data_IF_510625243310
#
_entry.id   IF_510625243310
#
_cell.length_a   1.000
_cell.length_b   1.000
_cell.length_c   1.000
_cell.angle_alpha   90.00
_cell.angle_beta   90.00
_cell.angle_gamma   90.00
#
_symmetry.space_group_name_H-M   'P 1'
#
loop_
_entity.id
_entity.type
_entity.pdbx_description
1 polymer ?
#
# COMPACT_ATOMS: atom_id res chain seq x y z
N UNK A 1 5.35 -39.49 -4.67
CA UNK A 1 4.36 -38.71 -4.62
C UNK A 1 4.10 -37.06 -5.06
N UNK A 2 3.74 -36.83 -6.20
CA UNK A 2 3.60 -35.91 -6.27
C UNK A 2 2.14 -35.35 -6.78
N UNK A 3 1.82 -34.78 -5.79
CA UNK A 3 0.74 -33.80 -5.20
C UNK A 3 0.18 -33.09 -6.42
N UNK A 4 -0.56 -33.11 -7.31
CA UNK A 4 -1.01 -32.40 -8.07
C UNK A 4 -1.62 -30.73 -7.05
N UNK A 5 -1.17 -29.72 -7.51
CA UNK A 5 -1.75 -28.97 -6.52
C UNK A 5 -3.30 -28.96 -7.67
N UNK A 6 -4.14 -28.89 -6.88
CA UNK A 6 -5.71 -29.37 -6.95
C UNK A 6 -6.10 -28.11 -7.51
N UNK A 7 -6.34 -27.69 -8.75
CA UNK A 7 -7.36 -26.72 -9.63
C UNK A 7 -7.67 -25.58 -8.08
N UNK A 8 -7.01 -24.11 -8.32
CA UNK A 8 -6.88 -23.76 -7.38
C UNK A 8 -7.94 -22.59 -7.51
N UNK A 9 -8.83 -23.70 -5.50
CA UNK A 9 -9.83 -22.91 -5.70
C UNK A 9 -10.24 -21.09 -5.57
N UNK A 10 -8.80 -20.61 -5.15
CA UNK A 10 -8.91 -19.28 -5.09
C UNK A 10 -7.75 -18.65 -5.86
N UNK A 11 -8.48 -17.79 -6.88
CA UNK A 11 -7.53 -16.76 -7.74
C UNK A 11 -7.28 -15.78 -7.57
N UNK A 12 -6.52 -15.15 -6.77
CA UNK A 12 -6.30 -13.88 -6.70
C UNK A 12 -5.11 -13.04 -8.58
N UNK A 13 -6.50 -12.29 -9.14
CA UNK A 13 -6.94 -12.14 -10.18
C UNK A 13 -6.37 -10.60 -10.42
N UNK A 14 -6.27 -10.06 -9.52
CA UNK A 14 -5.83 -8.26 -9.25
C UNK A 14 -5.74 -7.80 -7.79
N UNK A 15 -4.47 -6.94 -7.56
CA UNK A 15 -3.95 -6.25 -6.64
C UNK A 15 -3.81 -4.72 -7.09
N UNK A 16 -4.68 -4.24 -6.92
CA UNK A 16 -4.10 -2.53 -7.49
C UNK A 16 -4.10 -1.71 -5.98
N UNK A 17 -2.58 -0.93 -5.59
CA UNK A 17 -2.22 -0.06 -4.76
C UNK A 17 -2.93 1.45 -5.41
N UNK A 18 -4.08 1.92 -3.90
CA UNK A 18 -5.00 3.40 -4.53
C UNK A 18 -3.92 4.04 -3.61
N UNK A 19 -3.32 4.99 -4.06
CA UNK A 19 -2.88 6.57 -3.21
C UNK A 19 -3.34 7.61 -3.24
N UNK A 20 -3.74 8.16 -2.27
CA UNK A 20 -4.73 9.28 -2.01
C UNK A 20 -4.47 10.50 -2.77
N UNK A 21 -2.85 10.64 -3.18
CA UNK A 21 -2.42 11.68 -4.37
C UNK A 21 -2.05 10.89 -5.39
N UNK A 22 -2.35 9.93 -5.82
CA UNK A 22 -1.39 9.44 -6.92
C UNK A 22 -2.77 8.32 -7.31
N UNK A 23 -1.83 8.46 -8.83
CA UNK A 23 -2.61 7.27 -9.53
C UNK A 23 -2.57 5.73 -9.13
N UNK A 24 -3.69 4.71 -9.42
CA UNK A 24 -3.58 3.65 -9.17
C UNK A 24 -2.79 2.75 -9.55
N UNK A 25 -1.55 1.39 -8.97
CA UNK A 25 -1.10 0.94 -9.52
C UNK A 25 -1.34 -0.60 -8.99
N UNK A 26 -1.32 -0.80 -10.04
CA UNK A 26 -1.42 -2.25 -10.48
C UNK A 26 -0.32 -2.94 -9.99
N UNK A 27 -0.62 -4.02 -9.15
CA UNK A 27 0.34 -5.29 -8.36
C UNK A 27 0.47 -6.39 -9.27
N UNK A 28 0.89 -6.29 -10.12
CA UNK A 28 1.24 -8.31 -9.80
C UNK A 28 1.09 -9.17 -9.47
N UNK A 29 0.25 -10.18 -9.09
CA UNK A 29 0.53 -11.04 -8.22
C UNK A 29 1.23 -12.04 -8.08
N UNK A 30 2.26 -11.88 -8.59
CA UNK A 30 3.63 -12.49 -8.65
C UNK A 30 5.00 -12.09 -8.32
N UNK A 31 5.79 -13.19 -7.88
CA UNK A 31 6.78 -13.28 -7.36
C UNK A 31 7.81 -11.55 -7.93
N UNK A 32 7.78 -11.60 -8.95
CA UNK A 32 8.25 -10.08 -9.54
C UNK A 32 7.55 -9.20 -9.58
N UNK A 33 6.96 -8.24 -8.51
CA UNK A 33 6.88 -6.81 -8.85
C UNK A 33 7.89 -6.01 -8.79
N UNK A 34 7.57 -5.14 -9.50
CA UNK A 34 8.33 -3.65 -9.81
C UNK A 34 8.12 -3.17 -8.18
N UNK A 35 9.82 -2.81 -7.68
CA UNK A 35 9.52 -1.97 -6.73
C UNK A 35 9.14 -0.49 -6.93
N UNK A 36 7.80 -0.46 -6.28
CA UNK A 36 6.46 1.31 -6.32
C UNK A 36 7.49 1.95 -5.44
N UNK A 37 7.71 2.99 -5.63
CA UNK A 37 8.61 4.02 -5.12
C UNK A 37 6.93 4.57 -4.39
N UNK A 38 7.10 4.99 -2.85
CA UNK A 38 5.74 5.99 -2.33
C UNK A 38 6.50 6.78 -0.78
N UNK A 39 5.56 8.13 -1.09
CA UNK A 39 6.43 8.86 -0.18
C UNK A 39 6.16 7.95 1.09
N UNK A 40 6.95 8.32 2.38
CA UNK A 40 6.85 8.32 3.61
C UNK A 40 5.66 8.79 4.07
N UNK A 41 4.94 8.17 5.17
CA UNK A 41 3.62 8.67 5.94
C UNK A 41 2.73 9.14 4.94
N UNK A 42 2.86 8.78 3.73
CA UNK A 42 1.70 8.39 2.80
C UNK A 42 0.55 7.68 3.34
N UNK A 43 -0.91 7.44 2.63
CA UNK A 43 -1.65 6.62 2.75
C UNK A 43 -2.15 6.03 1.26
N UNK A 44 -2.35 4.88 1.95
CA UNK A 44 -2.53 3.46 0.46
C UNK A 44 -3.64 2.73 1.46
N UNK A 45 -4.44 2.44 0.25
CA UNK A 45 -5.74 0.85 0.06
C UNK A 45 -5.16 -0.02 -1.25
N UNK A 46 -5.47 -1.10 -0.87
CA UNK A 46 -5.11 -1.81 -1.40
C UNK A 46 -6.89 -2.40 -2.06
N UNK A 47 -6.67 -2.50 -3.31
CA UNK A 47 -7.76 -2.98 -3.79
C UNK A 47 -7.73 -4.64 -3.94
N UNK A 48 -8.15 -5.90 -3.76
CA UNK A 48 -7.83 -7.09 -3.86
C UNK A 48 -9.39 -7.59 -4.59
N UNK A 49 -8.61 -8.20 -6.31
CA UNK A 49 -9.94 -8.54 -7.33
C UNK A 49 -9.61 -10.13 -6.98
N UNK A 50 -10.27 -11.19 -6.90
CA UNK A 50 -10.14 -13.04 -6.78
C UNK A 50 -11.62 -13.22 -7.30
N UNK A 51 -11.20 -14.03 -7.49
CA UNK A 51 -12.28 -15.73 -7.80
C UNK A 51 -12.39 -16.67 -7.06
N UNK A 52 -13.45 -17.26 -6.89
CA UNK A 52 -13.54 -18.67 -6.16
C UNK A 52 -13.73 -19.75 -6.90
N UNK A 53 -13.48 -20.97 -6.82
CA UNK A 53 -13.57 -22.27 -7.51
C UNK A 53 -15.43 -22.57 -6.16
N UNK A 54 -15.14 -22.35 -5.14
CA UNK A 54 -16.21 -22.61 -4.12
C UNK A 54 -16.55 -21.96 -3.09
N UNK A 55 -17.85 -22.11 -2.65
CA UNK A 55 -17.89 -21.36 -0.89
C UNK A 55 -17.14 -21.19 0.11
N UNK A 56 -16.60 -19.87 0.40
CA UNK A 56 -15.35 -19.87 1.06
C UNK A 56 -16.05 -18.99 2.43
N UNK A 57 -16.35 -19.91 3.89
CA UNK A 57 -16.76 -18.81 4.86
C UNK A 57 -15.17 -18.16 5.49
N UNK A 58 -15.86 -16.86 5.80
CA UNK A 58 -14.49 -16.77 6.95
C UNK A 58 -13.30 -16.46 5.89
N UNK A 59 -13.47 -15.58 4.82
CA UNK A 59 -12.37 -15.79 4.29
C UNK A 59 -11.52 -14.30 5.09
N UNK A 60 -10.21 -14.49 5.17
CA UNK A 60 -9.15 -14.13 6.24
C UNK A 60 -7.77 -13.68 5.59
N UNK A 61 -7.56 -12.08 5.48
CA UNK A 61 -6.43 -11.72 4.77
C UNK A 61 -5.03 -11.24 5.70
N UNK A 62 -4.05 -11.79 6.10
CA UNK A 62 -3.04 -11.51 6.90
C UNK A 62 -2.17 -11.20 6.11
N UNK A 63 -1.01 -10.05 6.67
CA UNK A 63 -0.10 -9.68 5.83
C UNK A 63 1.27 -9.31 6.62
N UNK A 64 2.32 -9.93 6.26
CA UNK A 64 3.54 -9.39 7.04
C UNK A 64 4.45 -8.38 6.29
N UNK A 65 5.02 -7.21 6.71
CA UNK A 65 5.90 -6.45 6.31
C UNK A 65 7.17 -6.54 6.88
N UNK A 66 8.06 -6.79 6.01
CA UNK A 66 9.61 -7.14 5.91
C UNK A 66 10.33 -6.09 5.53
N UNK A 67 10.85 -5.35 6.52
CA UNK A 67 11.58 -4.24 6.47
C UNK A 67 13.18 -4.82 6.07
N UNK A 68 14.00 -4.75 5.23
CA UNK A 68 15.21 -5.29 5.49
C UNK A 68 15.71 -6.21 6.07
N UNK A 69 14.87 -7.69 5.87
CA UNK A 69 14.88 -8.87 5.76
C UNK A 69 14.31 -9.20 7.45
N UNK A 70 13.87 -7.98 8.15
CA UNK A 70 13.33 -8.49 9.65
C UNK A 70 12.00 -8.15 9.47
N UNK A 71 11.34 -9.23 9.89
CA UNK A 71 9.72 -9.44 10.08
C UNK A 71 8.88 -8.43 10.78
N UNK A 72 7.89 -7.63 10.58
CA UNK A 72 7.32 -6.96 11.58
C UNK A 72 6.06 -7.30 12.15
N UNK A 73 5.34 -7.28 13.14
CA UNK A 73 3.88 -7.87 13.30
C UNK A 73 2.99 -8.22 12.25
N UNK A 74 2.14 -9.65 12.09
CA UNK A 74 1.28 -9.47 11.23
C UNK A 74 0.00 -9.22 10.79
N UNK A 75 -0.64 -8.67 10.62
CA UNK A 75 -2.04 -7.51 10.54
C UNK A 75 -2.81 -8.49 9.51
N UNK A 76 -4.27 -8.74 10.31
CA UNK A 76 -5.46 -9.45 9.97
C UNK A 76 -6.47 -8.58 9.63
N UNK A 77 -6.99 -8.81 8.42
CA UNK A 77 -7.97 -8.41 8.08
C UNK A 77 -9.24 -9.63 7.75
N UNK A 78 -10.15 -9.33 8.40
CA UNK A 78 -11.32 -10.25 7.80
C UNK A 78 -12.09 -10.04 6.78
N UNK A 79 -12.31 -11.04 5.71
CA UNK A 79 -12.69 -10.17 4.50
C UNK A 79 -14.42 -10.57 4.39
N UNK A 80 -14.69 -11.57 5.19
CA UNK A 80 -16.09 -12.14 5.06
C UNK A 80 -16.23 -13.64 4.74
N UNK A 81 -17.39 -13.67 4.52
CA UNK A 81 -17.92 -15.02 3.18
C UNK A 81 -18.45 -15.01 1.75
N UNK A 82 -17.79 -15.37 1.50
CA UNK A 82 -18.06 -15.41 -0.20
C UNK A 82 -18.27 -16.77 -0.67
N UNK A 83 -19.17 -16.80 -1.89
CA UNK A 83 -20.11 -17.81 -2.81
C UNK A 83 -18.87 -17.73 -3.97
N UNK A 84 -18.67 -19.25 -4.43
CA UNK A 84 -18.14 -19.52 -5.60
C UNK A 84 -18.76 -18.11 -6.59
N UNK A 85 -17.71 -18.26 -7.28
CA UNK A 85 -17.57 -17.24 -8.74
C UNK A 85 -16.91 -16.21 -8.40
N UNK A 86 -17.28 -15.02 -9.05
CA UNK A 86 -16.44 -13.63 -8.98
C UNK A 86 -16.46 -13.12 -10.37
N UNK A 87 -15.43 -12.05 -11.10
CA UNK A 87 -14.55 -11.45 -9.61
C UNK A 87 -14.88 -11.04 -8.25
N UNK A 88 -14.80 -10.90 -7.28
CA UNK A 88 -15.24 -10.07 -6.50
C UNK A 88 -13.75 -9.24 -6.39
N UNK A 89 -14.98 -8.16 -5.74
CA UNK A 89 -13.40 -6.83 -5.12
C UNK A 89 -13.71 -6.01 -3.84
N UNK A 90 -12.67 -6.37 -3.24
CA UNK A 90 -12.41 -5.92 -2.16
C UNK A 90 -11.60 -4.66 -1.58
N UNK A 91 -11.84 -3.41 -1.21
CA UNK A 91 -10.62 -2.24 -1.01
C UNK A 91 -10.55 -2.79 0.96
N UNK A 92 -9.05 -3.09 1.29
CA UNK A 92 -8.89 -3.05 2.75
C UNK A 92 -8.62 -1.72 3.38
N UNK A 93 -8.94 -1.61 4.40
CA UNK A 93 -8.97 -0.31 5.34
C UNK A 93 -7.42 0.69 5.21
N UNK A 94 -8.08 1.74 4.85
CA UNK A 94 -6.69 2.70 4.26
C UNK A 94 -5.72 2.51 5.57
N UNK A 95 -4.07 2.48 5.31
CA UNK A 95 -3.08 2.40 5.93
C UNK A 95 -2.20 3.73 5.54
N UNK A 96 -1.31 4.25 7.08
CA UNK A 96 -0.62 4.90 6.81
C UNK A 96 0.83 4.09 6.51
N UNK A 97 1.69 4.37 5.53
CA UNK A 97 2.92 4.42 5.39
C UNK A 97 3.70 4.75 6.77
N UNK A 98 5.08 3.64 6.69
CA UNK A 98 6.13 3.89 8.01
C UNK A 98 6.55 6.02 7.60
N UNK A 99 6.56 6.33 8.60
CA UNK A 99 7.17 7.69 8.61
C UNK A 99 8.69 8.46 8.94
N UNK A 100 9.30 9.01 9.02
CA UNK A 100 10.30 9.61 9.55
C UNK A 100 12.11 9.03 8.40
N UNK A 101 12.45 9.27 8.49
CA UNK A 101 14.24 8.88 7.82
C UNK A 101 14.26 7.51 7.84
N UNK A 102 14.31 7.56 9.66
CA UNK A 102 14.67 6.18 9.98
C UNK A 102 13.71 5.02 9.54
N UNK A 103 12.72 5.47 9.12
CA UNK A 103 11.69 4.62 8.35
C UNK A 103 11.64 4.51 6.93
N UNK A 104 12.45 5.02 6.01
CA UNK A 104 12.53 4.76 4.89
C UNK A 104 13.48 3.49 4.47
N UNK A 105 13.31 3.42 3.54
CA UNK A 105 13.69 1.99 2.97
C UNK A 105 13.16 1.11 1.70
N UNK A 106 13.54 -0.07 1.74
CA UNK A 106 12.64 -1.02 0.86
C UNK A 106 11.55 -2.08 1.65
N UNK A 107 10.65 -2.27 1.50
CA UNK A 107 9.77 -2.91 2.10
C UNK A 107 8.98 -4.13 1.70
N UNK A 108 9.39 -5.75 1.83
CA UNK A 108 8.34 -6.93 0.98
C UNK A 108 7.41 -6.70 2.04
N UNK A 109 5.91 -7.03 1.24
CA UNK A 109 4.83 -7.19 2.34
C UNK A 109 4.38 -9.07 1.24
N UNK A 110 4.28 -9.57 2.33
CA UNK A 110 3.90 -11.34 2.60
C UNK A 110 2.30 -11.22 2.96
N UNK A 111 1.76 -11.54 1.65
CA UNK A 111 0.06 -12.14 2.45
C UNK A 111 -0.37 -13.23 1.98
N UNK A 112 -1.53 -14.06 3.06
CA UNK A 112 -1.73 -15.03 2.69
C UNK A 112 -3.30 -14.89 3.30
N UNK A 113 -3.70 -15.77 2.74
CA UNK A 113 -5.48 -16.12 2.27
C UNK A 113 -5.90 -17.24 3.18
N UNK A 114 -6.43 -17.24 4.09
CA UNK A 114 -7.25 -18.19 4.59
C UNK A 114 -8.97 -18.34 4.80
N UNK A 115 -9.49 -19.39 5.39
CA UNK A 115 -10.69 -19.50 5.77
C UNK A 115 -10.80 -19.59 6.91
N UNK A 116 -12.00 -19.66 7.12
CA UNK A 116 -12.00 -19.33 8.95
C UNK A 116 -11.77 -20.93 9.61
N UNK A 117 -11.46 -22.38 9.07
CA UNK A 117 -10.34 -23.09 9.12
C UNK A 117 -9.36 -22.76 9.21
N UNK A 118 -8.60 -21.65 9.43
CA UNK A 118 -7.22 -21.32 8.99
C UNK A 118 -6.23 -22.36 7.71
N UNK A 119 -6.97 -22.60 6.74
CA UNK A 119 -6.41 -23.22 5.55
C UNK A 119 -6.43 -22.21 4.47
N UNK A 120 -4.79 -22.38 4.24
CA UNK A 120 -4.16 -21.96 2.77
C UNK A 120 -5.10 -21.67 1.71
N UNK A 121 -5.42 -20.57 1.35
CA UNK A 121 -6.01 -20.65 -0.04
C UNK A 121 -5.46 -20.14 -1.27
N UNK A 122 -4.39 -19.01 -0.77
CA UNK A 122 -3.30 -17.98 -1.45
C UNK A 122 -2.37 -17.32 -0.96
N UNK A 123 -1.82 -17.01 -1.49
CA UNK A 123 -0.76 -16.09 -1.17
C UNK A 123 -0.58 -15.08 -2.03
N UNK A 124 -0.34 -13.67 -1.74
CA UNK A 124 0.13 -12.38 -2.22
C UNK A 124 1.65 -11.68 -2.07
N UNK A 125 2.34 -11.45 -2.83
CA UNK A 125 3.51 -10.97 -2.47
C UNK A 125 3.76 -9.15 -3.26
N UNK A 126 4.00 -7.93 -2.45
CA UNK A 126 4.47 -7.07 -3.23
C UNK A 126 5.96 -6.46 -2.72
N UNK A 127 6.62 -5.71 -2.95
CA UNK A 127 8.10 -4.90 -2.64
C UNK A 127 7.50 -3.46 -3.41
N UNK A 128 7.72 -2.38 -2.40
CA UNK A 128 7.48 -1.36 -1.88
C UNK A 128 8.93 -0.70 -1.49
N UNK A 129 9.43 0.69 -2.02
CA UNK A 129 10.43 1.43 -1.20
C UNK A 129 9.74 2.68 -0.48
N UNK A 130 10.00 2.96 1.00
CA UNK A 130 9.52 4.04 1.10
C UNK A 130 10.36 5.03 1.08
N UNK A 131 10.26 6.37 0.26
CA UNK A 131 11.43 7.38 0.76
C UNK A 131 10.84 8.74 0.69
N UNK A 132 12.13 9.52 1.51
CA UNK A 132 11.06 10.67 2.11
C UNK A 132 10.32 12.22 1.19
N UNK A 133 9.50 11.97 1.48
CA UNK A 133 8.76 13.20 1.37
C UNK A 133 9.44 14.25 1.44
N UNK A 134 9.56 14.95 0.01
CA UNK A 134 10.38 16.15 -0.38
C UNK A 134 9.19 16.98 -0.86
N UNK A 135 8.35 17.36 0.40
CA UNK A 135 7.13 18.49 0.10
C UNK A 135 8.23 19.87 0.25
N UNK A 136 7.72 20.94 -0.98
CA UNK A 136 8.75 21.85 -1.40
C UNK A 136 8.55 22.43 0.21
N UNK A 137 9.95 23.19 0.51
CA UNK A 137 9.59 24.08 1.95
C UNK A 137 9.30 25.47 0.74
N UNK A 138 7.59 25.20 1.24
CA UNK A 138 7.55 27.11 1.15
C UNK A 138 8.06 27.74 2.23
N UNK A 139 9.42 27.98 2.13
CA UNK A 139 10.02 29.69 3.75
C UNK A 139 8.47 30.40 3.41
N UNK A 140 7.93 30.84 4.23
CA UNK A 140 7.33 32.00 4.76
C UNK A 140 8.26 33.27 4.68
N UNK A 141 9.08 33.71 3.71
CA UNK A 141 9.63 34.97 4.18
C UNK A 141 10.59 35.46 2.92
N UNK A 142 10.08 35.81 2.09
CA UNK A 142 11.13 36.97 1.31
C UNK A 142 9.92 37.56 0.97
N UNK A 143 9.20 38.94 2.14
CA UNK A 143 8.76 39.66 1.83
C UNK A 143 9.81 40.67 1.46
N UNK A 144 10.41 41.04 -0.10
CA UNK A 144 11.08 41.77 -0.50
C UNK A 144 10.87 43.19 0.24
N UNK A 145 11.39 43.74 0.68
CA UNK A 145 11.58 45.14 1.40
C UNK A 145 11.50 46.25 0.66
N UNK A 146 10.09 46.79 0.71
CA UNK A 146 9.81 47.69 -0.10
C UNK A 146 10.39 48.94 0.57
N UNK A 147 11.60 50.06 -0.93
CA UNK A 147 11.64 50.89 -0.55
C UNK A 147 11.48 51.83 0.19
N UNK A 148 11.25 52.35 1.13
CA UNK A 148 10.59 53.54 1.89
C UNK A 148 11.36 55.07 1.43
N UNK A 149 10.27 55.27 0.94
CA UNK A 149 10.74 56.86 -0.12
C UNK A 149 10.43 57.47 0.92
N UNK A 150 11.62 58.21 2.14
CA UNK A 150 11.08 59.62 3.00
C UNK A 150 10.60 60.66 1.84
N UNK A 151 9.81 61.37 2.63
CA UNK A 151 9.39 62.46 2.25
C UNK A 151 9.97 63.79 2.56
N UNK A 152 10.35 64.71 2.56
CA UNK A 152 10.56 65.89 3.32
C UNK A 152 11.78 66.88 2.72
N UNK A 153 10.98 68.39 2.64
CA UNK A 153 11.16 69.33 1.73
C UNK A 153 12.48 69.80 2.62
N UNK A 154 13.00 70.75 2.00
CA UNK A 154 13.03 72.14 2.01
C UNK A 154 14.10 72.78 0.79
N UNK A 155 13.73 74.22 0.46
CA UNK A 155 14.01 75.46 0.14
C UNK A 155 16.01 75.49 -1.04
N UNK A 156 15.94 76.07 -1.87
CA UNK A 156 16.84 77.53 -1.93
C UNK A 156 15.96 78.52 -3.88
#
# INVERSE_FOLDING_TARGET
MNGRPGAADFELVDMVLLQEEGRPVRIRPAQQSDTLDLPEGGVVTLSLVFRLGRDVDGLTYTEVRVREGVPGLPCETHLGSFRAGGPYEIRLRPERLPSGHASCGAYEVRGTFTDRRGRLLASAYRRYRVSPHSAPVVLPGSADSAPRIPGGAVRG
#
